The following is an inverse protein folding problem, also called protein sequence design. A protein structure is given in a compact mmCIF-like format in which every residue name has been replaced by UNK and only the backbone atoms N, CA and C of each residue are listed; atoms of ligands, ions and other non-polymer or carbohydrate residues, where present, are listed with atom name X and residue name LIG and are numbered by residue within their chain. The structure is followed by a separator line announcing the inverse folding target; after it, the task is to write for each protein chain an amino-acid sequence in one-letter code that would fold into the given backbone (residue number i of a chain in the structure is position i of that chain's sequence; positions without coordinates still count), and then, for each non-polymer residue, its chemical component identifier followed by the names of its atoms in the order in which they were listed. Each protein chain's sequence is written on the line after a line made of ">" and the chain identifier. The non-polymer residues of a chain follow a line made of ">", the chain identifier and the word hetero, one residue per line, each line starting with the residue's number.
data_IF_219989098231
#
_entry.id   IF_219989098231
#
_cell.length_a   1.000
_cell.length_b   1.000
_cell.length_c   1.000
_cell.angle_alpha   90.00
_cell.angle_beta   90.00
_cell.angle_gamma   90.00
#
_symmetry.space_group_name_H-M   'P 1'
#
loop_
_entity.id
_entity.type
_entity.pdbx_description
1 polymer ?
#
# COMPACT_ATOMS: atom_id res chain seq x y z
N UNK A 1 8.92 1.59 -0.64
CA UNK A 1 10.69 0.50 -0.30
C UNK A 1 9.77 -0.53 0.37
N UNK A 2 9.71 -1.80 -0.53
CA UNK A 2 9.85 -3.28 0.64
C UNK A 2 10.81 -4.15 -0.27
N UNK A 3 11.19 -4.88 0.93
CA UNK A 3 11.86 -5.70 0.84
C UNK A 3 12.17 -6.85 2.08
N UNK A 4 13.21 -7.40 2.28
CA UNK A 4 13.76 -8.00 3.67
C UNK A 4 15.05 -7.01 4.28
N UNK A 5 15.25 -7.21 5.65
CA UNK A 5 15.97 -6.55 6.55
C UNK A 5 17.85 -7.03 5.99
N UNK A 6 17.80 -8.33 6.14
CA UNK A 6 18.98 -9.16 5.65
C UNK A 6 18.48 -10.81 5.14
N UNK A 7 19.42 -11.47 4.59
CA UNK A 7 18.97 -13.02 4.19
C UNK A 7 18.57 -13.15 5.45
N UNK A 8 17.15 -14.06 4.84
CA UNK A 8 16.57 -14.95 5.64
C UNK A 8 15.48 -13.67 7.41
N UNK A 9 15.69 -12.72 7.20
CA UNK A 9 15.04 -11.30 7.96
C UNK A 9 13.58 -11.58 7.53
N UNK A 10 13.03 -9.97 8.51
CA UNK A 10 11.55 -9.64 8.33
C UNK A 10 11.09 -9.25 7.11
N UNK A 11 10.43 -9.53 6.61
CA UNK A 11 10.01 -8.96 5.54
C UNK A 11 9.41 -7.60 5.84
N UNK A 12 9.69 -6.33 5.54
CA UNK A 12 9.51 -5.01 6.10
C UNK A 12 9.23 -3.98 4.83
N UNK A 13 8.32 -2.85 4.97
CA UNK A 13 7.61 -1.70 3.82
C UNK A 13 7.68 -0.98 4.64
N UNK A 14 8.05 0.69 3.71
CA UNK A 14 7.61 2.03 3.87
C UNK A 14 6.90 2.21 2.67
N UNK A 15 5.46 2.26 3.49
CA UNK A 15 4.70 2.94 2.60
C UNK A 15 4.69 4.35 1.88
N UNK A 16 3.80 4.72 0.87
CA UNK A 16 3.27 6.09 0.94
C UNK A 16 1.62 6.22 1.34
N UNK A 17 1.22 7.00 1.95
CA UNK A 17 -0.48 7.09 2.31
C UNK A 17 -0.91 7.76 1.00
N UNK A 18 -2.01 7.33 0.75
CA UNK A 18 -2.83 7.87 -0.14
C UNK A 18 -3.89 8.62 0.57
N UNK A 19 -4.21 9.78 0.98
CA UNK A 19 -5.29 10.41 1.59
C UNK A 19 -6.38 10.68 0.98
N UNK A 20 -6.16 10.37 -0.88
CA UNK A 20 -7.14 10.78 -1.67
C UNK A 20 -7.96 9.32 -2.01
N UNK A 21 -7.75 8.39 -1.73
CA UNK A 21 -8.65 7.29 -2.48
C UNK A 21 -8.74 6.50 -0.88
N UNK A 22 -9.94 5.26 -0.85
CA UNK A 22 -10.03 4.25 0.14
C UNK A 22 -10.41 3.50 0.25
N UNK A 23 -11.07 3.31 1.80
CA UNK A 23 -12.35 2.10 1.05
C UNK A 23 -12.67 2.83 2.67
N UNK A 24 -14.40 3.33 2.33
CA UNK A 24 -15.46 3.44 3.36
C UNK A 24 -16.05 1.89 3.61
N UNK A 25 -16.67 1.79 4.99
CA UNK A 25 -17.50 0.87 5.52
C UNK A 25 -18.66 1.45 6.96
N UNK A 26 -20.18 1.31 6.10
CA UNK A 26 -21.15 1.59 7.01
C UNK A 26 -21.67 0.32 7.43
N UNK A 27 -21.80 0.65 8.35
CA UNK A 27 -22.65 -0.36 8.86
C UNK A 27 -24.35 -0.40 8.61
N UNK A 28 -24.97 -0.70 8.00
CA UNK A 28 -26.54 -0.33 7.87
C UNK A 28 -27.24 -0.99 8.78
N UNK A 29 -27.06 -2.12 9.42
CA UNK A 29 -28.32 -2.68 10.26
C UNK A 29 -27.66 -3.51 10.87
N UNK A 30 -28.63 -4.73 11.89
CA UNK A 30 -28.14 -5.83 12.55
C UNK A 30 -28.65 -7.12 11.54
N UNK A 31 -28.03 -8.27 12.34
CA UNK A 31 -28.46 -9.43 11.46
C UNK A 31 -27.93 -10.30 11.09
N UNK A 32 -27.70 -11.41 10.13
CA UNK A 32 -26.47 -12.03 9.41
C UNK A 32 -25.65 -11.33 8.85
N UNK A 33 -24.53 -11.43 8.95
CA UNK A 33 -23.41 -11.22 8.31
C UNK A 33 -23.20 -10.90 6.89
N UNK A 34 -23.68 -9.70 6.19
CA UNK A 34 -23.89 -9.61 4.77
C UNK A 34 -23.42 -8.26 4.13
N UNK A 35 -22.48 -8.56 3.39
CA UNK A 35 -21.68 -7.45 2.86
C UNK A 35 -21.95 -7.23 1.42
N UNK A 36 -22.22 -5.36 1.07
CA UNK A 36 -22.75 -5.56 0.00
C UNK A 36 -21.49 -4.15 -0.76
N UNK A 37 -21.43 -4.09 -2.11
CA UNK A 37 -20.26 -3.24 -2.77
C UNK A 37 -19.89 -3.50 -4.16
N UNK A 38 -19.68 -3.01 -5.04
CA UNK A 38 -19.26 -2.98 -6.52
C UNK A 38 -17.77 -1.74 -6.91
N UNK A 39 -16.59 -2.49 -6.36
CA UNK A 39 -16.82 -4.09 -6.10
C UNK A 39 -16.55 -4.57 -4.76
N UNK A 40 -16.37 -5.54 -4.65
CA UNK A 40 -16.04 -6.27 -3.50
C UNK A 40 -15.03 -6.72 -3.05
N UNK A 41 -14.28 -5.99 -2.31
CA UNK A 41 -12.76 -6.21 -1.89
C UNK A 41 -12.36 -7.07 -0.65
N UNK A 42 -13.46 -7.50 -0.18
CA UNK A 42 -13.24 -8.20 0.65
C UNK A 42 -14.39 -9.53 1.00
N UNK A 43 -14.33 -10.75 0.66
CA UNK A 43 -15.39 -11.58 1.00
C UNK A 43 -16.03 -11.75 2.43
N UNK A 44 -16.79 -12.70 2.09
CA UNK A 44 -17.37 -12.71 3.30
C UNK A 44 -16.91 -13.51 4.56
N UNK A 45 -15.56 -14.52 3.91
CA UNK A 45 -15.32 -15.41 4.81
C UNK A 45 -14.13 -14.49 5.68
N UNK A 46 -13.37 -13.54 4.39
CA UNK A 46 -12.93 -12.54 5.14
C UNK A 46 -13.19 -11.61 6.15
N UNK A 47 -14.60 -11.03 5.96
CA UNK A 47 -15.01 -10.55 6.74
C UNK A 47 -15.37 -11.27 8.11
N UNK A 48 -15.90 -12.47 8.17
CA UNK A 48 -16.33 -13.12 9.32
C UNK A 48 -14.78 -13.36 10.06
N UNK A 49 -13.49 -13.41 9.68
CA UNK A 49 -12.80 -14.31 10.00
C UNK A 49 -12.38 -12.61 10.79
N UNK A 50 -12.05 -11.95 9.97
CA UNK A 50 -11.55 -10.24 10.50
C UNK A 50 -12.48 -10.08 11.73
N UNK A 51 -14.17 -10.23 12.15
CA UNK A 51 -14.89 -10.07 12.96
C UNK A 51 -14.11 -10.80 14.21
N UNK A 52 -14.64 -12.21 13.63
CA UNK A 52 -13.63 -13.11 14.85
C UNK A 52 -12.57 -13.21 15.37
N UNK A 53 -11.35 -12.17 14.66
CA UNK A 53 -10.17 -12.38 15.51
C UNK A 53 -10.09 -11.24 15.79
N UNK A 54 -10.89 -10.05 16.14
CA UNK A 54 -10.84 -8.60 17.05
C UNK A 54 -12.49 -8.77 18.05
N UNK A 55 -12.57 -10.02 17.90
CA UNK A 55 -13.31 -10.66 19.30
C UNK A 55 -15.13 -10.15 19.07
N UNK A 56 -15.37 -9.14 17.76
CA UNK A 56 -16.54 -8.80 17.47
C UNK A 56 -17.54 -10.05 17.11
N UNK A 57 -18.71 -10.03 17.00
CA UNK A 57 -19.94 -10.73 16.79
C UNK A 57 -20.02 -10.53 15.02
N UNK A 58 -19.36 -11.87 14.36
CA UNK A 58 -19.95 -12.15 13.13
C UNK A 58 -21.15 -11.97 12.46
N UNK A 59 -21.80 -10.56 12.50
CA UNK A 59 -23.07 -10.15 12.28
C UNK A 59 -23.32 -8.87 11.69
N UNK A 60 -24.13 -8.54 11.46
CA UNK A 60 -24.55 -7.54 10.65
C UNK A 60 -24.42 -7.08 9.19
N UNK A 61 -25.16 -6.30 8.76
CA UNK A 61 -25.19 -5.61 7.02
C UNK A 61 -24.09 -4.17 7.06
N UNK A 62 -23.08 -4.37 6.00
CA UNK A 62 -22.29 -3.37 5.88
C UNK A 62 -22.25 -3.25 4.36
N UNK A 63 -22.14 -2.08 4.24
CA UNK A 63 -21.91 -1.53 2.41
C UNK A 63 -20.84 -1.10 2.54
N UNK A 64 -19.78 -1.71 1.66
CA UNK A 64 -18.41 -1.12 1.15
C UNK A 64 -18.18 -0.40 0.02
N UNK A 65 -17.82 0.62 0.12
CA UNK A 65 -17.04 1.47 -1.39
C UNK A 65 -16.25 1.70 -1.18
N UNK A 66 -15.09 1.23 -2.36
CA UNK A 66 -13.65 1.57 -2.54
C UNK A 66 -13.56 2.84 -3.68
N UNK A 67 -12.21 3.46 -3.48
CA UNK A 67 -12.40 3.65 -4.94
C UNK A 67 -11.02 3.40 -5.71
N UNK A 68 -10.36 2.32 -5.35
CA UNK A 68 -9.51 1.37 -6.33
C UNK A 68 -9.72 -0.17 -6.25
N UNK A 69 -9.65 -0.78 -7.39
CA UNK A 69 -9.82 -2.17 -7.50
C UNK A 69 -8.90 -3.15 -6.34
N UNK A 70 -9.54 -4.14 -6.00
CA UNK A 70 -8.76 -4.87 -5.36
C UNK A 70 -7.40 -6.00 -6.22
N UNK A 71 -6.31 -6.52 -5.37
CA UNK A 71 -5.66 -7.05 -6.16
C UNK A 71 -4.37 -6.24 -6.84
N UNK A 72 -4.88 -4.59 -6.72
CA UNK A 72 -3.84 -3.49 -7.50
C UNK A 72 -1.76 -3.36 -6.47
N UNK A 73 -2.04 -3.89 -5.61
CA UNK A 73 -0.83 -4.03 -5.07
C UNK A 73 -0.95 -2.84 -3.53
N UNK A 74 -2.55 -1.65 -4.17
CA UNK A 74 -2.15 -0.67 -3.12
C UNK A 74 -2.77 -0.48 -2.14
N UNK A 75 -2.89 -1.67 -1.52
CA UNK A 75 -3.26 -1.72 0.13
C UNK A 75 -4.70 -2.09 0.34
N UNK A 76 -5.77 -1.87 -1.03
CA UNK A 76 -7.21 -2.40 -0.89
C UNK A 76 -7.77 -3.07 0.17
N UNK A 77 -7.51 -4.46 0.27
CA UNK A 77 -8.09 -5.37 1.09
C UNK A 77 -8.06 -4.99 2.44
N UNK A 78 -6.59 -4.74 2.84
CA UNK A 78 -6.24 -4.35 4.07
C UNK A 78 -6.69 -3.27 4.81
N UNK A 79 -7.07 -2.38 4.07
CA UNK A 79 -8.22 -0.82 4.19
C UNK A 79 -9.45 -1.38 4.18
N UNK A 80 -9.90 -2.29 3.62
CA UNK A 80 -11.19 -2.81 3.55
C UNK A 80 -11.34 -3.44 5.23
N UNK A 81 -10.73 -4.47 5.28
CA UNK A 81 -10.54 -5.40 6.63
C UNK A 81 -10.73 -3.94 7.84
N UNK A 82 -9.73 -3.27 7.66
CA UNK A 82 -9.79 -2.21 9.05
C UNK A 82 -11.44 -1.50 8.78
N UNK A 83 -11.44 -1.01 7.79
CA UNK A 83 -12.57 -0.28 7.94
C UNK A 83 -14.02 -0.99 8.58
N UNK A 84 -13.93 -2.50 7.43
CA UNK A 84 -15.27 -3.22 8.49
C UNK A 84 -15.03 -3.35 9.74
N UNK A 85 -13.65 -3.42 10.32
CA UNK A 85 -13.95 -3.90 12.01
C UNK A 85 -13.60 -2.52 12.63
N UNK A 86 -13.61 -1.36 12.15
CA UNK A 86 -14.25 0.17 12.30
C UNK A 86 -15.84 0.43 12.82
N UNK A 87 -16.26 0.05 11.99
CA UNK A 87 -17.18 -0.15 11.31
C UNK A 87 -18.38 -0.98 12.59
N UNK A 88 -17.55 -1.86 12.53
CA UNK A 88 -18.02 -2.97 13.61
C UNK A 88 -17.65 -2.59 15.24
N UNK A 89 -16.86 -1.94 15.99
CA UNK A 89 -16.74 -1.14 16.41
C UNK A 89 -15.67 -1.36 16.89
N UNK A 90 -14.54 -1.84 16.41
CA UNK A 90 -12.79 -2.11 17.33
C UNK A 90 -12.07 -0.74 16.46
N UNK A 91 -11.33 -0.63 17.29
CA UNK A 91 -10.55 0.99 17.00
C UNK A 91 -8.98 0.47 17.96
N UNK A 92 -8.54 -0.57 18.01
CA UNK A 92 -6.97 -0.76 18.79
C UNK A 92 -6.50 -1.27 17.10
N UNK A 93 -5.65 -0.68 17.13
CA UNK A 93 -4.40 -0.56 16.08
C UNK A 93 -4.24 -2.06 15.94
N UNK A 94 -3.38 -2.37 17.36
CA UNK A 94 -2.93 -3.35 17.48
C UNK A 94 -3.61 -4.77 17.14
N UNK A 95 -4.68 -4.74 17.81
CA UNK A 95 -6.14 -6.12 17.21
C UNK A 95 -6.10 -5.99 15.86
N UNK A 96 -6.63 -4.51 15.44
CA UNK A 96 -6.37 -4.82 13.87
C UNK A 96 -5.42 -5.19 12.97
N UNK A 97 -4.08 -4.87 13.85
CA UNK A 97 -2.86 -5.48 12.71
C UNK A 97 -2.77 -6.69 12.61
N UNK A 98 -2.80 -7.91 14.20
CA UNK A 98 -2.98 -8.85 14.36
C UNK A 98 -4.22 -9.63 13.28
N UNK A 99 -5.15 -9.41 13.51
CA UNK A 99 -6.48 -9.50 12.93
C UNK A 99 -5.95 -9.74 11.26
N UNK A 100 -5.45 -8.26 10.51
CA UNK A 100 -5.31 -8.53 9.62
C UNK A 100 -4.10 -9.55 8.91
N UNK A 101 -3.18 -9.48 9.66
CA UNK A 101 -2.53 -10.77 9.52
C UNK A 101 -2.46 -12.07 9.31
N UNK A 102 -3.67 -12.76 10.35
CA UNK A 102 -4.27 -13.85 10.53
C UNK A 102 -5.64 -14.17 9.13
N UNK A 103 -5.92 -12.98 8.58
CA UNK A 103 -7.18 -13.16 7.28
C UNK A 103 -5.94 -13.48 6.42
N UNK A 104 -4.65 -12.54 5.63
CA UNK A 104 -4.15 -12.47 4.79
C UNK A 104 -2.95 -12.57 4.30
N UNK A 105 -2.18 -12.87 5.83
CA UNK A 105 -0.71 -13.67 6.00
C UNK A 105 0.23 -12.64 5.97
N UNK A 106 -0.11 -11.60 5.71
CA UNK A 106 0.63 -10.24 5.52
C UNK A 106 -0.52 -9.03 5.50
N UNK A 107 -0.31 -7.99 5.92
CA UNK A 107 -0.59 -6.62 6.22
C UNK A 107 0.32 -5.60 5.67
N UNK A 108 -0.45 -3.94 5.68
CA UNK A 108 -0.03 -2.82 5.63
C UNK A 108 -0.57 -2.06 6.69
N UNK A 109 0.74 -1.11 7.04
CA UNK A 109 0.02 -0.50 8.51
C UNK A 109 -0.89 0.62 8.31
N UNK A 110 -2.10 0.30 7.54
CA UNK A 110 -3.02 1.18 7.23
C UNK A 110 -3.97 1.20 8.59
N UNK A 111 -3.61 0.68 9.72
CA UNK A 111 -4.75 0.85 10.91
C UNK A 111 -3.74 2.09 12.12
N UNK A 112 -2.87 1.92 11.61
CA UNK A 112 -1.96 3.15 11.95
C UNK A 112 -2.24 4.76 11.64
N UNK A 113 -2.25 5.04 12.38
CA UNK A 113 -2.94 7.26 11.88
C UNK A 113 -1.67 8.02 11.11
N UNK A 114 -0.61 7.16 11.54
CA UNK A 114 0.70 7.52 10.20
C UNK A 114 1.95 6.76 9.31
N UNK A 115 0.89 5.85 8.37
CA UNK A 115 1.48 4.68 8.02
C UNK A 115 2.82 4.82 7.42
N UNK A 116 2.84 6.29 6.85
CA UNK A 116 4.37 6.69 6.07
C UNK A 116 5.42 6.91 7.06
N UNK A 117 5.17 6.88 8.39
CA UNK A 117 6.85 6.93 9.63
C UNK A 117 7.06 5.41 10.37
N UNK A 118 6.62 4.46 9.33
CA UNK A 118 6.49 3.34 10.50
C UNK A 118 7.47 2.03 9.29
N UNK A 119 8.79 1.78 9.66
CA UNK A 119 9.15 0.44 9.37
C UNK A 119 8.27 -0.74 9.49
N UNK A 120 7.64 -0.99 9.09
CA UNK A 120 6.63 -2.45 9.26
C UNK A 120 7.01 -3.05 8.56
N UNK A 121 7.00 -4.51 10.06
CA UNK A 121 7.34 -6.01 9.60
C UNK A 121 5.97 -6.43 9.06
N UNK A 122 5.41 -6.66 7.56
CA UNK A 122 4.05 -6.91 6.78
C UNK A 122 3.74 -8.19 7.41
N UNK A 123 4.69 -9.42 8.12
CA UNK A 123 4.23 -10.62 8.14
C UNK A 123 4.36 -11.48 9.84
N UNK A 124 4.77 -9.97 10.57
CA UNK A 124 4.53 -10.43 11.61
C UNK A 124 3.80 -9.18 12.21
N UNK A 125 2.59 -8.29 11.25
CA UNK A 125 2.32 -6.99 12.45
C UNK A 125 2.46 -6.22 13.53
N UNK A 126 4.00 -6.49 13.03
CA UNK A 126 5.07 -5.34 13.65
C UNK A 126 5.49 -4.31 13.39
N UNK A 127 5.55 -3.14 14.05
CA UNK A 127 6.43 -1.89 14.12
C UNK A 127 7.58 -1.95 14.66
N UNK A 128 8.51 -2.24 13.47
CA UNK A 128 10.17 -2.33 13.69
C UNK A 128 10.86 -1.20 13.97
N UNK A 129 10.95 -0.20 13.91
CA UNK A 129 11.34 1.30 13.59
C UNK A 129 10.05 2.68 13.20
N UNK A 130 9.65 3.26 14.04
CA UNK A 130 9.31 4.81 13.76
C UNK A 130 10.63 5.49 13.07
N UNK A 131 9.92 6.24 11.40
CA UNK A 131 11.02 6.59 10.54
C UNK A 131 10.55 8.30 10.74
N UNK A 132 11.37 8.64 10.29
CA UNK A 132 11.09 10.65 9.82
C UNK A 132 9.86 10.42 8.75
N UNK A 133 8.88 11.57 8.99
CA UNK A 133 8.01 11.20 8.40
C UNK A 133 8.71 12.35 6.62
N UNK A 134 8.11 11.50 5.91
CA UNK A 134 8.13 11.62 4.09
C UNK A 134 8.02 12.99 3.90
N UNK A 135 9.09 14.00 3.37
CA UNK A 135 8.72 15.43 2.85
C UNK A 135 7.84 15.63 2.24
N UNK A 136 6.68 16.75 2.02
CA UNK A 136 5.60 16.83 1.26
C UNK A 136 5.96 16.68 -0.09
N UNK A 137 5.00 15.74 -0.98
CA UNK A 137 5.45 15.33 -2.37
C UNK A 137 4.36 15.35 -3.21
N UNK A 138 3.88 14.95 -4.48
CA UNK A 138 3.23 14.96 -5.38
C UNK A 138 3.02 13.22 -5.93
N UNK A 139 2.45 12.13 -5.96
CA UNK A 139 2.60 11.14 -6.27
C UNK A 139 1.36 11.44 -7.55
N UNK A 140 2.23 10.99 -8.84
CA UNK A 140 1.60 10.48 -9.98
C UNK A 140 1.39 8.75 -10.14
N UNK A 141 0.43 8.05 -9.89
CA UNK A 141 0.42 6.58 -9.84
C UNK A 141 -1.04 6.31 -11.19
N UNK A 142 -0.20 4.89 -10.98
CA UNK A 142 -1.52 4.22 -11.35
C UNK A 142 -1.29 2.58 -11.92
N UNK A 143 -1.97 1.79 -12.70
CA UNK A 143 -1.74 0.35 -12.66
C UNK A 143 -1.45 -0.51 -13.76
N UNK A 144 -0.05 -0.86 -14.04
CA UNK A 144 0.68 -1.73 -14.75
C UNK A 144 0.11 -3.11 -14.88
N UNK A 145 -0.51 -3.50 -15.62
CA UNK A 145 -0.16 -4.87 -15.95
C UNK A 145 -1.69 -5.42 -15.30
N UNK A 146 -2.09 -6.84 -14.98
CA UNK A 146 -3.09 -7.13 -14.48
C UNK A 146 -3.25 -7.47 -12.85
N UNK A 147 -4.45 -7.46 -12.31
CA UNK A 147 -4.58 -7.52 -10.46
C UNK A 147 -3.81 -8.91 -10.21
N UNK A 148 -3.13 -8.97 -8.94
CA UNK A 148 -2.44 -10.21 -8.85
C UNK A 148 -2.54 -10.15 -7.10
N UNK A 149 -3.21 -10.90 -6.63
CA UNK A 149 -2.74 -11.82 -4.82
C UNK A 149 -2.16 -11.71 -4.14
N UNK A 150 -1.18 -11.10 -2.95
CA UNK A 150 -0.26 -11.67 -2.56
C UNK A 150 -0.84 -13.19 -1.91
N UNK A 151 1.05 -13.55 -2.30
CA UNK A 151 1.12 -14.67 -1.53
C UNK A 151 1.14 -14.70 -0.61
N UNK A 152 0.35 -15.43 0.50
CA UNK A 152 1.48 -15.32 1.97
C UNK A 152 2.71 -16.31 1.83
N UNK A 153 2.86 -16.68 1.32
CA UNK A 153 4.45 -18.43 0.92
C UNK A 153 5.00 -17.84 0.53
N UNK A 154 5.18 -16.37 -0.23
CA UNK A 154 6.11 -15.93 -1.35
C UNK A 154 7.38 -15.43 -0.56
N UNK A 155 8.06 -16.24 -1.08
CA UNK A 155 9.60 -15.78 0.03
C UNK A 155 10.56 -14.85 -0.80
N UNK A 156 10.43 -14.29 -1.77
CA UNK A 156 11.26 -13.71 -3.01
C UNK A 156 11.38 -12.25 -2.89
N UNK A 157 11.90 -11.52 -1.96
CA UNK A 157 11.60 -10.01 -1.68
C UNK A 157 13.40 -9.88 -1.40
N UNK A 158 13.83 -9.43 -2.23
CA UNK A 158 15.12 -8.25 -2.44
C UNK A 158 15.81 -7.68 -0.94
N UNK A 159 16.99 -7.96 -0.66
CA UNK A 159 17.28 -7.30 0.48
C UNK A 159 17.31 -5.47 0.28
N UNK A 160 16.92 -4.61 1.55
CA UNK A 160 16.96 -3.34 0.95
C UNK A 160 17.86 -2.94 3.01
N UNK A 161 18.15 -3.66 3.32
CA UNK A 161 18.79 -2.49 4.70
C UNK A 161 19.59 -2.05 4.85
N UNK A 162 20.21 -1.67 3.94
CA UNK A 162 21.04 -0.31 3.32
C UNK A 162 20.28 0.56 2.76
N UNK A 163 19.30 0.41 2.03
CA UNK A 163 17.99 1.44 1.70
C UNK A 163 17.63 1.99 3.58
N UNK A 164 17.12 0.89 3.81
CA UNK A 164 16.12 1.47 5.21
C UNK A 164 17.55 2.38 6.32
N UNK A 165 18.64 1.82 6.52
CA UNK A 165 19.79 2.65 7.16
C UNK A 165 20.00 4.07 6.40
N UNK A 166 19.91 4.42 5.31
CA UNK A 166 20.07 5.11 4.31
C UNK A 166 18.68 6.72 4.64
N UNK A 167 17.46 5.75 5.37
CA UNK A 167 15.71 6.79 4.79
C UNK A 167 16.20 7.88 6.20
N UNK A 168 16.67 7.64 7.34
CA UNK A 168 17.12 8.79 8.54
C UNK A 168 17.74 9.80 7.82
N UNK A 169 17.21 11.16 7.97
CA UNK A 169 17.54 12.23 7.89
C UNK A 169 17.89 12.54 6.83
N UNK A 170 17.19 11.68 5.27
CA UNK A 170 16.72 11.66 3.88
C UNK A 170 16.02 13.22 3.12
N UNK A 171 16.51 13.89 2.96
CA UNK A 171 15.89 14.75 1.90
C UNK A 171 14.99 13.84 0.84
N UNK A 172 13.48 14.74 0.01
CA UNK A 172 12.85 13.94 -0.74
C UNK A 172 13.33 13.43 -2.00
N UNK A 173 14.20 14.05 -2.77
CA UNK A 173 15.23 13.55 -4.09
C UNK A 173 15.67 12.30 -3.29
N UNK A 174 16.50 12.15 -2.03
CA UNK A 174 17.51 11.56 -1.87
C UNK A 174 16.21 9.67 -1.44
N UNK A 175 15.49 10.41 -0.27
CA UNK A 175 14.32 9.44 -0.42
C UNK A 175 12.99 8.68 -1.58
N UNK A 176 12.81 9.89 -2.66
CA UNK A 176 12.70 9.01 -4.19
C UNK A 176 13.71 8.15 -4.39
N UNK A 177 14.98 8.69 -4.52
CA UNK A 177 15.60 7.52 -4.91
C UNK A 177 16.01 6.07 -4.28
N UNK A 178 15.80 5.92 -3.21
CA UNK A 178 15.77 5.10 -2.55
C UNK A 178 14.62 4.06 -2.64
N UNK A 179 13.33 4.86 -2.74
CA UNK A 179 12.15 3.75 -3.73
C UNK A 179 12.75 3.24 -4.89
N UNK A 180 13.31 4.28 -5.54
CA UNK A 180 13.78 3.93 -7.34
C UNK A 180 14.54 2.52 -7.01
N UNK A 181 15.60 2.62 -5.70
CA UNK A 181 16.59 1.32 -6.22
C UNK A 181 15.57 0.24 -5.59
N UNK A 182 14.67 0.59 -4.50
CA UNK A 182 14.11 -0.77 -4.09
C UNK A 182 13.17 -1.11 -5.04
N UNK A 183 12.49 -0.34 -5.90
CA UNK A 183 11.68 -0.61 -6.93
C UNK A 183 12.37 -1.85 -8.09
N UNK A 184 13.57 -0.97 -8.69
CA UNK A 184 14.44 -1.80 -9.64
C UNK A 184 15.17 -3.15 -8.78
N UNK A 185 15.21 -2.96 -7.34
CA UNK A 185 15.70 -4.34 -6.72
C UNK A 185 14.39 -5.62 -6.88
N UNK A 186 13.21 -4.85 -6.78
CA UNK A 186 12.10 -5.69 -6.73
C UNK A 186 12.00 -6.07 -8.58
N UNK A 187 11.99 -5.63 -9.59
CA UNK A 187 11.95 -5.56 -10.75
C UNK A 187 13.06 -6.58 -11.27
N UNK A 188 14.51 -6.82 -10.65
CA UNK A 188 15.38 -7.49 -11.12
C UNK A 188 15.08 -8.75 -10.60
N UNK A 189 14.50 -9.18 -9.04
CA UNK A 189 14.15 -10.40 -9.03
C UNK A 189 13.03 -11.11 -9.33
N UNK A 190 11.99 -9.99 -9.68
CA UNK A 190 10.64 -10.98 -10.15
C UNK A 190 9.99 -10.56 -11.42
N UNK A 191 10.42 -9.02 -11.94
CA UNK A 191 10.08 -9.20 -13.45
C UNK A 191 8.83 -8.13 -13.11
N UNK A 192 8.51 -7.39 -13.76
CA UNK A 192 8.60 -7.51 -15.38
C UNK A 192 9.59 -6.77 -16.02
N UNK A 193 10.79 -7.14 -17.46
CA UNK A 193 12.01 -6.92 -17.36
C UNK A 193 11.36 -5.12 -18.30
N UNK A 194 10.68 -5.06 -18.18
CA UNK A 194 9.98 -4.04 -19.40
C UNK A 194 9.04 -2.69 -18.88
N UNK A 195 9.35 -2.98 -17.40
CA UNK A 195 8.46 -1.37 -16.52
C UNK A 195 8.86 -0.04 -16.88
N UNK A 196 7.68 0.47 -17.42
CA UNK A 196 7.94 1.89 -18.11
C UNK A 196 8.40 2.58 -16.94
N UNK A 197 8.63 2.55 -15.87
CA UNK A 197 8.59 3.71 -15.00
C UNK A 197 9.98 4.51 -14.78
N UNK A 198 11.07 3.65 -14.69
CA UNK A 198 12.21 4.00 -14.49
C UNK A 198 12.53 4.88 -16.23
N UNK A 199 11.95 4.82 -17.70
CA UNK A 199 12.37 5.70 -18.35
C UNK A 199 11.09 6.74 -18.59
N UNK A 200 10.09 6.58 -17.98
CA UNK A 200 9.08 7.77 -17.93
C UNK A 200 9.62 8.81 -16.70
N UNK A 201 9.66 8.32 -15.67
CA UNK A 201 10.11 8.85 -14.07
C UNK A 201 11.32 10.13 -14.80
N UNK A 202 12.13 9.71 -15.58
CA UNK A 202 13.47 10.62 -15.79
C UNK A 202 12.69 11.58 -17.53
N UNK A 203 11.91 10.85 -18.13
CA UNK A 203 11.25 11.79 -19.18
C UNK A 203 9.91 12.76 -18.59
N UNK A 204 9.35 12.53 -17.75
CA UNK A 204 8.93 13.42 -16.69
C UNK A 204 9.77 14.42 -15.76
N UNK A 205 10.94 14.24 -15.47
CA UNK A 205 11.51 14.81 -14.67
C UNK A 205 11.15 14.71 -13.06
N UNK A 206 10.32 13.03 -12.53
CA UNK A 206 10.56 12.90 -11.37
C UNK A 206 11.59 12.48 -10.61
N UNK A 207 11.18 12.74 -9.40
CA UNK A 207 12.58 12.71 -8.68
C UNK A 207 12.97 11.11 -8.56
N UNK A 208 12.23 10.16 -8.26
CA UNK A 208 12.21 8.86 -8.42
C UNK A 208 10.65 7.78 -8.45
N UNK A 209 10.79 6.93 -8.52
CA UNK A 209 9.62 5.55 -8.98
C UNK A 209 9.51 4.49 -7.72
N UNK A 210 8.13 4.31 -7.69
CA UNK A 210 8.06 3.13 -6.45
C UNK A 210 7.19 1.82 -7.53
N UNK A 211 7.29 0.75 -6.82
CA UNK A 211 6.36 -0.03 -7.46
C UNK A 211 5.54 -0.76 -6.21
N UNK A 212 4.55 -1.50 -6.11
CA UNK A 212 4.25 -2.62 -5.75
C UNK A 212 4.69 -4.16 -5.63
N UNK A 213 5.32 -4.29 -4.42
CA UNK A 213 5.89 -5.42 -4.53
C UNK A 213 5.35 -6.79 -5.48
N UNK A 214 3.56 -7.06 -5.41
CA UNK A 214 2.88 -7.71 -5.19
C UNK A 214 1.66 -6.88 -6.21
N UNK A 215 1.32 -6.80 -7.61
CA UNK A 215 0.70 -6.28 -8.08
C UNK A 215 0.74 -4.86 -9.24
N UNK A 216 0.13 -4.40 -9.90
CA UNK A 216 0.20 -4.07 -10.86
C UNK A 216 0.41 -2.27 -10.10
N UNK A 217 0.68 -2.16 -8.95
CA UNK A 217 0.83 -0.65 -8.43
C UNK A 217 1.93 -0.22 -8.94
N UNK A 218 2.33 1.20 -9.60
CA UNK A 218 3.30 1.56 -9.40
C UNK A 218 3.12 3.37 -9.78
N UNK A 219 4.22 3.93 -9.19
CA UNK A 219 4.08 5.79 -8.74
C UNK A 219 5.06 6.67 -9.48
N UNK A 220 5.04 7.28 -9.83
CA UNK A 220 6.58 8.34 -10.00
C UNK A 220 6.24 9.59 -8.58
N UNK A 221 7.20 10.14 -8.29
CA UNK A 221 7.45 10.73 -6.88
C UNK A 221 7.89 12.23 -7.62
N UNK A 222 7.12 13.31 -7.06
CA UNK A 222 7.41 14.39 -7.34
C UNK A 222 7.82 15.32 -6.36
N UNK A 223 8.50 16.69 -6.62
CA UNK A 223 8.17 17.57 -5.39
C UNK A 223 6.71 18.40 -5.85
N UNK A 224 6.61 19.07 -4.82
CA UNK A 224 5.16 19.97 -4.75
C UNK A 224 5.19 20.60 -5.92
N UNK A 225 3.59 20.60 -6.42
CA UNK A 225 3.91 21.76 -7.68
C UNK A 225 4.74 21.18 -9.10
N UNK A 226 5.57 20.59 -9.29
CA UNK A 226 6.36 20.31 -10.04
C UNK A 226 5.55 19.14 -10.95
N UNK A 227 4.58 18.33 -11.10
CA UNK A 227 4.16 17.22 -12.25
C UNK A 227 3.68 18.02 -13.47
N UNK A 228 4.11 17.74 -14.66
CA UNK A 228 4.02 18.50 -15.47
C UNK A 228 2.94 18.44 -16.22
N UNK A 229 2.59 19.14 -17.18
CA UNK A 229 1.32 19.23 -18.12
C UNK A 229 1.40 17.81 -18.96
N UNK A 230 0.48 17.26 -19.18
CA UNK A 230 0.07 16.30 -20.06
C UNK A 230 0.57 14.94 -19.15
N UNK A 231 1.83 14.71 -18.00
CA UNK A 231 1.99 13.77 -17.40
C UNK A 231 0.85 12.41 -17.01
N UNK A 232 -0.22 12.51 -16.88
CA UNK A 232 -1.82 11.77 -16.41
C UNK A 232 -1.90 11.12 -18.23
N UNK A 233 -1.53 11.77 -18.98
CA UNK A 233 -1.68 11.05 -20.86
C UNK A 233 -0.26 10.36 -20.59
N UNK A 234 1.27 11.06 -20.63
CA UNK A 234 2.36 10.12 -20.83
C UNK A 234 2.09 8.76 -20.21
N UNK A 235 1.46 8.31 -18.81
CA UNK A 235 1.16 7.35 -18.34
C UNK A 235 0.31 6.36 -18.68
N UNK A 236 -0.81 7.05 -18.74
CA UNK A 236 -1.91 6.43 -20.21
C UNK A 236 -1.32 5.61 -21.10
N UNK A 237 -0.10 6.42 -22.54
CA UNK A 237 0.66 6.17 -23.19
C UNK A 237 1.04 5.12 -23.10
N UNK A 238 2.04 4.97 -21.71
CA UNK A 238 3.30 3.90 -21.35
C UNK A 238 2.08 2.81 -21.00
N UNK A 239 0.82 2.70 -20.98
CA UNK A 239 0.05 1.71 -20.60
C UNK A 239 -0.72 1.07 -18.62
N UNK A 240 -0.27 2.24 -18.47
CA UNK A 240 -1.12 2.37 -17.35
C UNK A 240 -2.28 2.78 -17.31
N UNK A 241 -3.55 2.13 -16.51
CA UNK A 241 -4.96 2.25 -16.21
C UNK A 241 -4.65 3.06 -14.72
N UNK A 242 -6.09 3.25 -14.60
CA UNK A 242 -6.84 3.52 -13.17
C UNK A 242 -5.67 5.52 -12.90
N UNK A 243 -5.00 6.30 -13.73
CA UNK A 243 -4.10 6.87 -13.64
C UNK A 243 -4.69 7.99 -12.45
N UNK A 244 -4.29 8.20 -11.75
CA UNK A 244 -4.44 8.93 -10.44
C UNK A 244 -3.31 10.06 -9.91
N UNK A 245 -3.74 11.33 -9.70
CA UNK A 245 -2.73 12.46 -9.02
C UNK A 245 -3.11 12.90 -7.26
N UNK A 246 -1.86 12.28 -6.16
CA UNK A 246 -2.54 12.55 -5.13
C UNK A 246 -1.39 13.92 -4.13
N UNK A 247 -1.37 14.41 -3.58
CA UNK A 247 -0.19 15.05 -2.66
C UNK A 247 0.11 14.07 -1.30
N UNK A 248 0.52 13.78 -0.76
CA UNK A 248 1.64 13.23 0.14
C UNK A 248 2.26 13.67 1.40
N UNK A 249 2.67 12.89 2.23
CA UNK A 249 4.05 13.39 3.27
C UNK A 249 3.65 14.72 3.40
N UNK A 250 4.76 16.01 4.31
CA UNK A 250 4.91 16.92 4.96
C UNK A 250 4.01 16.99 6.18
N UNK A 251 3.87 16.20 6.92
CA UNK A 251 2.90 15.80 8.11
C UNK A 251 3.25 16.66 9.08
N UNK A 252 2.11 16.99 9.76
CA UNK A 252 2.47 18.04 10.70
C UNK A 252 2.38 16.85 12.03
#
# INVERSE_FOLDING_TARGET
>A
MQGRLQPGGPVVLVTLACPAHGVSVERTGDGPLSLEGDPLVVSSAQAAHMLDKVGLPVAGRYVISADLLPGGGAGMSTAALVALARAAGCDDSAALARACLAVEGASDPLMWSTPDRLLWASRRAEILQRLDPVPACEILGGFWGPPQRTDPEDSDFPDIADLVAAWPGADLAAKADLASQSAQRCSSLRGPVDDPMPELGKRLGALGHARAHTGPARALIFAPGTVPEGAERAMTEAGLSDVLRFATGGGA
#
